data_IF_466815426126
#
_entry.id   IF_466815426126
#
_cell.length_a   1.000
_cell.length_b   1.000
_cell.length_c   1.000
_cell.angle_alpha   90.00
_cell.angle_beta   90.00
_cell.angle_gamma   90.00
#
_symmetry.space_group_name_H-M   'P 1'
#
loop_
_entity.id
_entity.type
_entity.pdbx_description
1 polymer ?
#
# COMPACT_ATOMS: atom_id res chain seq x y z
N UNK A 1 9.74 -9.73 0.12
CA UNK A 1 9.89 -9.36 -1.21
C UNK A 1 8.72 -10.29 -1.88
N UNK A 2 7.91 -9.21 -2.49
CA UNK A 2 6.86 -10.27 -3.11
C UNK A 2 6.31 -9.34 -4.67
N UNK A 3 6.24 -9.94 -5.64
CA UNK A 3 6.18 -9.31 -7.34
C UNK A 3 5.28 -8.36 -7.15
N UNK A 4 4.34 -7.75 -6.35
CA UNK A 4 3.26 -6.93 -6.80
C UNK A 4 4.24 -5.20 -6.03
N UNK A 5 5.37 -5.20 -5.47
CA UNK A 5 6.00 -4.73 -5.02
C UNK A 5 6.90 -3.70 -6.56
N UNK A 6 7.02 -4.71 -7.61
CA UNK A 6 7.74 -4.24 -8.59
C UNK A 6 6.28 -3.70 -9.84
N UNK A 7 5.26 -4.45 -9.36
CA UNK A 7 3.97 -3.79 -9.90
C UNK A 7 3.45 -2.28 -9.88
N UNK A 8 3.77 -2.43 -8.01
CA UNK A 8 3.38 -1.12 -7.75
C UNK A 8 4.48 0.13 -8.29
N UNK A 9 5.66 0.04 -8.22
CA UNK A 9 6.58 0.89 -8.94
C UNK A 9 6.36 1.14 -10.18
N UNK A 10 6.06 0.21 -11.31
CA UNK A 10 6.17 0.95 -12.41
C UNK A 10 4.70 1.21 -13.06
N UNK A 11 3.43 0.90 -11.72
CA UNK A 11 2.09 1.87 -12.00
C UNK A 11 2.03 2.69 -11.69
N UNK A 12 2.73 3.45 -10.53
CA UNK A 12 3.27 4.52 -10.17
C UNK A 12 3.62 5.37 -11.53
N UNK A 13 5.25 4.56 -12.22
CA UNK A 13 6.04 5.19 -13.13
C UNK A 13 4.89 5.34 -14.52
N UNK A 14 3.96 4.31 -14.78
CA UNK A 14 3.34 4.55 -16.09
C UNK A 14 2.29 5.72 -16.05
N UNK A 15 1.85 6.13 -14.75
CA UNK A 15 1.08 7.50 -14.72
C UNK A 15 2.10 8.79 -14.35
N UNK A 16 3.21 8.92 -14.45
CA UNK A 16 3.86 10.14 -13.84
C UNK A 16 4.08 10.00 -12.70
N UNK A 17 3.55 9.41 -11.45
CA UNK A 17 3.36 9.36 -10.15
C UNK A 17 5.09 9.22 -9.36
N UNK A 18 5.74 9.99 -8.51
CA UNK A 18 6.51 9.15 -8.21
C UNK A 18 6.57 8.80 -6.91
N UNK A 19 7.11 7.48 -7.27
CA UNK A 19 7.29 6.42 -6.07
C UNK A 19 8.37 6.77 -4.90
N UNK A 20 7.83 6.35 -3.27
CA UNK A 20 9.21 6.64 -2.44
C UNK A 20 8.43 5.29 -1.68
N UNK A 21 9.88 4.37 -2.07
CA UNK A 21 9.80 2.96 -1.33
C UNK A 21 10.74 2.99 -0.15
N UNK A 22 9.78 2.74 0.98
CA UNK A 22 10.07 2.43 2.08
C UNK A 22 10.45 0.91 2.24
N UNK A 23 11.28 0.29 3.47
CA UNK A 23 11.99 -0.84 3.18
C UNK A 23 10.90 -1.11 4.80
N UNK A 24 10.03 -2.44 4.10
CA UNK A 24 9.44 -2.99 4.80
C UNK A 24 9.05 -3.16 6.37
N UNK A 25 10.29 -3.78 6.88
CA UNK A 25 10.84 -4.10 8.67
C UNK A 25 11.09 -2.53 9.12
N UNK A 26 10.94 -1.35 8.72
CA UNK A 26 10.83 -0.38 9.17
C UNK A 26 9.92 0.02 10.25
N UNK A 27 10.15 0.00 11.84
CA UNK A 27 9.06 0.32 13.04
C UNK A 27 8.42 1.84 12.21
N UNK A 28 7.51 2.29 12.98
CA UNK A 28 6.12 3.09 13.00
C UNK A 28 6.69 4.44 12.64
N UNK A 29 7.36 4.92 13.39
CA UNK A 29 8.62 6.52 13.88
C UNK A 29 9.06 6.28 12.09
N UNK A 30 9.77 6.15 11.85
CA UNK A 30 10.60 6.15 10.47
C UNK A 30 10.05 5.86 9.26
N UNK A 31 8.74 5.04 9.15
CA UNK A 31 7.55 5.26 8.11
C UNK A 31 6.70 6.45 8.50
N UNK A 32 6.64 7.12 9.69
CA UNK A 32 5.93 8.44 9.95
C UNK A 32 6.17 9.51 9.10
N UNK A 33 8.16 9.63 9.30
CA UNK A 33 9.10 10.33 9.37
C UNK A 33 8.75 10.73 8.01
N UNK A 34 8.68 9.60 6.92
CA UNK A 34 8.68 9.51 5.29
C UNK A 34 7.11 9.81 4.95
N UNK A 35 6.64 9.65 5.57
CA UNK A 35 4.91 9.69 5.00
C UNK A 35 4.92 11.67 5.26
N UNK A 36 5.45 12.35 6.50
CA UNK A 36 5.47 13.79 6.65
C UNK A 36 6.18 14.42 5.69
N UNK A 37 7.51 13.78 5.19
CA UNK A 37 8.45 14.19 4.38
C UNK A 37 7.47 14.25 2.85
N UNK A 38 7.34 13.31 2.19
CA UNK A 38 6.86 12.71 1.31
C UNK A 38 5.30 13.34 0.86
N UNK A 39 4.72 13.49 1.90
CA UNK A 39 3.25 14.02 1.65
C UNK A 39 2.84 12.87 0.63
N UNK A 40 2.47 11.59 1.03
CA UNK A 40 1.72 10.87 -0.14
C UNK A 40 0.43 10.92 -0.04
N UNK A 41 -0.44 10.62 -1.29
CA UNK A 41 -1.95 11.41 -1.61
C UNK A 41 -2.44 9.66 -0.93
N UNK A 42 -1.29 8.78 -1.42
CA UNK A 42 -1.67 7.00 -1.69
C UNK A 42 -0.61 6.24 -0.79
N UNK A 43 -0.62 5.14 0.08
CA UNK A 43 0.38 4.07 0.38
C UNK A 43 -0.59 2.84 -0.34
N UNK A 44 0.94 2.01 -0.39
CA UNK A 44 0.40 0.87 -1.38
C UNK A 44 1.13 -0.20 0.24
N UNK A 45 0.89 -1.00 0.35
CA UNK A 45 1.01 -1.84 1.45
C UNK A 45 0.76 -3.39 1.20
N UNK A 46 1.48 -4.57 2.05
CA UNK A 46 0.74 -5.87 2.28
C UNK A 46 0.50 -5.83 3.80
N UNK A 47 -0.68 -6.87 3.81
CA UNK A 47 -1.09 -7.11 5.21
C UNK A 47 0.08 -7.21 6.41
N UNK A 48 0.94 -8.13 5.75
CA UNK A 48 2.21 -8.58 6.38
C UNK A 48 3.31 -8.96 5.43
N UNK A 49 4.07 -8.68 6.27
CA UNK A 49 5.76 -8.93 5.98
C UNK A 49 6.41 -10.58 6.08
N UNK A 50 7.08 -11.62 5.27
CA UNK A 50 7.66 -13.22 5.93
C UNK A 50 9.24 -12.53 6.05
N UNK A 51 9.78 -12.74 7.46
CA UNK A 51 11.20 -13.08 7.88
C UNK A 51 11.54 -14.00 8.32
N UNK A 52 12.34 -15.02 7.25
CA UNK A 52 11.84 -16.39 7.76
C UNK A 52 10.56 -17.63 8.21
N UNK A 53 11.04 -17.92 9.50
CA UNK A 53 9.76 -18.06 9.80
C UNK A 53 8.89 -17.27 10.51
N UNK A 54 8.90 -15.49 10.76
CA UNK A 54 8.14 -14.64 11.18
C UNK A 54 7.40 -14.22 10.37
N UNK A 55 6.12 -13.86 10.78
CA UNK A 55 4.89 -12.66 10.55
C UNK A 55 5.15 -11.76 10.99
N UNK A 56 5.35 -10.41 10.06
CA UNK A 56 5.53 -9.42 10.67
C UNK A 56 3.90 -8.61 10.42
N UNK A 57 3.64 -8.28 11.06
CA UNK A 57 2.18 -7.38 11.19
C UNK A 57 2.79 -5.79 10.30
N UNK A 58 2.69 -5.83 9.30
CA UNK A 58 2.89 -4.57 8.19
C UNK A 58 2.00 -3.75 8.56
N UNK A 59 0.44 -3.81 8.35
CA UNK A 59 -0.70 -3.02 8.56
C UNK A 59 -1.19 -2.65 9.86
N UNK A 60 -0.86 -2.88 11.04
CA UNK A 60 -0.67 -2.60 12.36
C UNK A 60 0.44 -1.53 12.18
N UNK A 61 1.88 -1.37 11.95
CA UNK A 61 2.86 -0.38 11.73
C UNK A 61 2.15 0.21 10.82
N UNK A 62 1.85 0.32 9.83
CA UNK A 62 1.05 1.10 8.94
C UNK A 62 -0.01 2.21 9.19
N UNK A 63 -0.89 1.32 9.84
CA UNK A 63 -1.77 1.98 11.20
C UNK A 63 -1.26 3.39 11.78
N UNK A 64 -0.27 2.55 12.92
CA UNK A 64 0.23 3.39 13.86
C UNK A 64 1.30 4.89 12.93
N UNK A 65 1.86 4.37 12.16
CA UNK A 65 2.71 5.25 11.20
C UNK A 65 1.97 6.34 10.67
N UNK A 66 0.53 6.25 10.17
CA UNK A 66 -0.70 7.33 9.80
C UNK A 66 -0.98 7.96 10.72
N UNK A 67 -1.38 7.13 11.82
CA UNK A 67 -1.68 8.17 13.14
C UNK A 67 -0.91 9.45 13.35
N UNK A 68 0.39 8.78 13.67
CA UNK A 68 1.78 9.19 14.28
C UNK A 68 1.79 10.77 13.06
N UNK A 69 1.71 10.19 11.65
CA UNK A 69 1.56 11.33 10.55
C UNK A 69 0.39 12.43 10.77
N UNK A 70 -0.56 12.12 11.09
CA UNK A 70 -2.33 12.57 11.04
C UNK A 70 -1.81 14.39 10.96
N UNK A 71 -1.28 14.44 12.07
CA UNK A 71 -1.01 16.47 12.68
C UNK A 71 -0.69 16.94 11.45
N UNK A 72 0.34 16.30 10.84
CA UNK A 72 0.55 17.19 9.62
C UNK A 72 0.19 17.02 7.93
N UNK A 73 -0.13 15.85 8.21
CA UNK A 73 -0.59 14.81 6.56
C UNK A 73 -1.67 13.85 7.33
N UNK A 74 -2.58 13.47 6.11
CA UNK A 74 -3.68 13.00 6.39
C UNK A 74 -3.66 12.33 4.16
N UNK A 75 -3.27 10.76 5.00
CA UNK A 75 -2.74 9.85 3.36
C UNK A 75 -4.38 9.44 3.62
N UNK A 76 -4.88 9.49 2.20
CA UNK A 76 -6.12 9.57 1.76
C UNK A 76 -6.75 7.87 1.32
N UNK A 77 -5.92 6.99 0.86
CA UNK A 77 -6.18 5.96 0.47
C UNK A 77 -5.00 5.04 0.79
N UNK A 78 -5.34 3.95 1.26
CA UNK A 78 -4.22 2.66 1.56
C UNK A 78 -4.68 1.61 0.35
N UNK A 79 -3.88 1.05 -0.07
CA UNK A 79 -3.81 0.17 -1.43
C UNK A 79 -3.67 -1.21 -0.65
N UNK A 80 -4.00 -2.33 -0.05
CA UNK A 80 -3.53 -2.93 1.01
C UNK A 80 -3.61 -5.00 0.35
N UNK A 81 -2.49 -5.12 0.15
CA UNK A 81 -2.66 -6.62 -0.56
C UNK A 81 -2.84 -7.72 0.61
N UNK A 82 -4.13 -8.27 0.76
CA UNK A 82 -4.62 -9.11 1.40
C UNK A 82 -3.28 -10.45 1.31
N UNK A 83 -2.23 -11.05 2.27
CA UNK A 83 -1.54 -11.99 2.13
C UNK A 83 -1.89 -13.26 3.06
N UNK A 84 -2.12 -14.41 2.67
CA UNK A 84 -3.07 -15.67 2.97
C UNK A 84 -2.31 -15.84 4.56
N UNK A 85 -0.92 -15.40 5.16
CA UNK A 85 -0.71 -15.75 6.27
C UNK A 85 -0.88 -14.74 7.07
N UNK A 86 -1.29 -13.81 7.11
CA UNK A 86 -2.08 -12.74 8.09
C UNK A 86 -3.01 -11.63 7.78
N UNK A 87 -3.91 -12.18 7.23
CA UNK A 87 -5.52 -11.46 6.57
C UNK A 87 -5.62 -10.52 7.47
N UNK A 88 -5.83 -9.28 6.89
CA UNK A 88 -6.35 -8.37 8.76
C UNK A 88 -7.87 -7.35 8.22
N UNK A 89 -8.49 -7.13 9.16
CA UNK A 89 -9.70 -6.05 8.56
C UNK A 89 -9.01 -4.79 7.95
N UNK A 90 -9.87 -4.67 6.82
CA UNK A 90 -9.83 -3.40 6.24
C UNK A 90 -10.28 -2.26 6.75
N UNK A 91 -9.76 -0.61 6.88
CA UNK A 91 -10.75 0.33 7.42
C UNK A 91 -11.21 1.11 6.44
N UNK A 92 -12.85 1.20 6.76
CA UNK A 92 -13.56 1.50 5.60
C UNK A 92 -13.68 3.33 5.48
N UNK A 93 -13.28 3.35 4.14
CA UNK A 93 -13.43 4.41 3.55
C UNK A 93 -12.09 5.19 3.71
N UNK A 94 -10.83 4.50 3.72
CA UNK A 94 -9.25 4.69 3.62
C UNK A 94 -8.73 3.33 2.71
N UNK A 95 -9.06 2.34 3.64
CA UNK A 95 -8.41 0.94 2.51
C UNK A 95 -9.16 0.51 1.77
N UNK A 96 -8.25 0.04 0.76
CA UNK A 96 -8.91 -0.89 -0.45
C UNK A 96 -8.19 -1.79 -0.58
N UNK A 97 -8.85 -3.50 -0.94
CA UNK A 97 -8.10 -4.51 -1.22
C UNK A 97 -7.48 -4.15 -2.44
N UNK A 98 -6.14 -4.56 -2.56
CA UNK A 98 -5.36 -4.25 -4.16
C UNK A 98 -5.83 -5.27 -4.65
N UNK A 99 -6.50 -6.36 -4.68
CA UNK A 99 -6.48 -7.66 -5.53
C UNK A 99 -7.66 -7.19 -5.79
N UNK A 100 -8.84 -7.21 -5.22
CA UNK A 100 -10.38 -6.48 -5.59
C UNK A 100 -10.27 -5.67 -6.35
N UNK A 101 -9.43 -4.31 -6.42
CA UNK A 101 -9.17 -3.79 -6.93
C UNK A 101 -9.19 -3.76 -8.61
N UNK A 102 -8.02 -4.25 -8.50
CA UNK A 102 -6.98 -4.83 -9.60
C UNK A 102 -8.24 -5.63 -10.94
N UNK A 103 -8.65 -6.15 -9.84
CA UNK A 103 -9.40 -7.43 -11.05
C UNK A 103 -10.91 -6.76 -11.64
N UNK A 104 -11.19 -6.08 -10.54
CA UNK A 104 -12.49 -4.55 -10.89
C UNK A 104 -11.81 -3.94 -12.21
N UNK A 105 -10.83 -3.01 -12.10
CA UNK A 105 -9.76 -2.42 -13.31
C UNK A 105 -9.69 -3.16 -14.20
N UNK A 106 -9.47 -4.62 -14.36
CA UNK A 106 -9.14 -5.30 -15.17
C UNK A 106 -10.95 -5.41 -16.39
N UNK A 107 -11.63 -5.36 -15.76
CA UNK A 107 -12.87 -5.09 -16.67
C UNK A 107 -13.47 -3.93 -17.28
N UNK A 108 -12.35 -3.18 -17.23
CA UNK A 108 -12.57 -1.85 -17.63
C UNK A 108 -11.76 -1.25 -19.23
N UNK A 109 -10.58 -2.24 -18.67
CA UNK A 109 -9.08 -2.20 -19.99
C UNK A 109 -9.57 -3.37 -20.81
N UNK A 110 -10.48 -3.77 -21.66
CA UNK A 110 -11.07 -4.34 -22.97
C UNK A 110 -10.13 -3.70 -23.73
N UNK A 111 -9.14 -3.75 -24.31
CA UNK A 111 -8.42 -2.89 -25.81
C UNK A 111 -9.57 -3.38 -27.02
N UNK A 112 -10.13 -4.17 -26.71
CA UNK A 112 -11.04 -4.57 -27.80
C UNK A 112 -12.60 -4.26 -28.01
N UNK A 113 -12.86 -3.27 -27.05
CA UNK A 113 -14.25 -1.90 -26.90
C UNK A 113 -13.53 -0.55 -27.22
N UNK A 114 -12.51 -0.65 -27.81
CA UNK A 114 -12.66 0.71 -28.75
C UNK A 114 -12.72 0.41 -30.29
N UNK A 115 -13.75 0.22 -31.12
CA UNK A 115 -13.76 -0.09 -32.32
C UNK A 115 -15.51 -0.27 -32.26
#
# INVERSE_FOLDING_TARGET
>A
NIPEAIVAMQACARIGAIHSVVFGGFADVELATRIKDSKPKVVIASSCGIEGNKTIDYKKLLDSALDLASSEHVVQNCLILQRPQHAVPLIQGRDIDLRQAMDASAQVHDPRRAE
#
